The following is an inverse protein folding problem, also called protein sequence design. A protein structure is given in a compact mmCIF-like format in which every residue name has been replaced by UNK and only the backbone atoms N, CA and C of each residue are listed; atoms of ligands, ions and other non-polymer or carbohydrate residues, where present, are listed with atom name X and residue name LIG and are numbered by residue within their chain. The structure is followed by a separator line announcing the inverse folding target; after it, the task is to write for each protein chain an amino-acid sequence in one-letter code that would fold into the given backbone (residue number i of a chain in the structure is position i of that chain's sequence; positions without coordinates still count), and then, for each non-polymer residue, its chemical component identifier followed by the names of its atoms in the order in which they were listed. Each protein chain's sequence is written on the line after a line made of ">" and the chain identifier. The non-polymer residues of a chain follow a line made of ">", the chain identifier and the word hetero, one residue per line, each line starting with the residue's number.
data_IF_237063193196
#
_entry.id   IF_237063193196
#
_cell.length_a   1.000
_cell.length_b   1.000
_cell.length_c   1.000
_cell.angle_alpha   90.00
_cell.angle_beta   90.00
_cell.angle_gamma   90.00
#
_symmetry.space_group_name_H-M   'P 1'
#
loop_
_entity.id
_entity.type
_entity.pdbx_description
1 polymer ?
#
# COMPACT_ATOMS: atom_id res chain seq x y z
N UNK A 1 -7.95 8.08 -25.74
CA UNK A 1 -7.22 9.24 -24.67
C UNK A 1 -6.06 9.03 -24.21
N UNK A 2 -5.42 9.79 -22.94
CA UNK A 2 -4.42 9.57 -22.01
C UNK A 2 -4.38 9.51 -20.52
N UNK A 3 -4.13 8.88 -20.24
CA UNK A 3 -4.15 8.47 -18.34
C UNK A 3 -3.13 8.58 -17.59
N UNK A 4 -2.70 9.46 -16.89
CA UNK A 4 -1.61 9.26 -15.86
C UNK A 4 -1.55 8.36 -14.52
N UNK A 5 -0.51 7.84 -14.30
CA UNK A 5 -1.03 7.10 -12.70
C UNK A 5 -0.07 7.65 -12.00
N UNK A 6 -0.08 7.69 -11.16
CA UNK A 6 0.90 7.91 -9.73
C UNK A 6 0.96 6.83 -9.02
N UNK A 7 1.95 6.72 -8.46
CA UNK A 7 2.17 5.35 -6.88
C UNK A 7 3.71 5.33 -7.05
N UNK A 8 3.81 5.31 -5.43
CA UNK A 8 4.24 5.21 -4.48
C UNK A 8 4.96 4.18 -3.66
N UNK A 9 4.20 2.80 -4.20
CA UNK A 9 4.26 1.62 -3.41
C UNK A 9 4.35 0.62 -4.78
N UNK A 10 4.83 -0.45 -4.58
CA UNK A 10 4.62 -1.70 -5.32
C UNK A 10 3.23 -2.09 -5.66
N UNK A 11 2.53 -2.40 -4.42
CA UNK A 11 1.32 -2.53 -4.34
C UNK A 11 0.28 -1.62 -5.19
N UNK A 12 0.55 -0.22 -5.25
CA UNK A 12 -0.06 0.55 -6.39
C UNK A 12 0.49 0.59 -7.94
N UNK A 13 1.40 0.15 -8.26
CA UNK A 13 2.10 -0.29 -9.43
C UNK A 13 1.04 -1.31 -9.85
N UNK A 14 0.89 -1.91 -9.05
CA UNK A 14 -0.14 -3.56 -9.24
C UNK A 14 -1.11 -3.07 -9.85
N UNK A 15 -1.61 -2.42 -8.84
CA UNK A 15 -3.44 -1.64 -9.14
C UNK A 15 -2.88 -0.48 -10.03
N UNK A 16 -2.49 -0.11 -10.69
CA UNK A 16 -2.46 0.90 -11.90
C UNK A 16 -2.28 0.40 -12.96
N UNK A 17 -1.46 -0.68 -13.14
CA UNK A 17 -1.30 -1.92 -14.25
C UNK A 17 -2.14 -2.54 -14.34
N UNK A 18 -3.38 -3.18 -12.96
CA UNK A 18 -4.33 -3.74 -13.79
C UNK A 18 -5.67 -2.36 -14.24
N UNK A 19 -5.97 -1.42 -14.10
CA UNK A 19 -6.58 -0.27 -14.55
C UNK A 19 -6.26 0.49 -15.61
N UNK A 20 -4.77 -0.15 -16.01
CA UNK A 20 -4.24 0.67 -17.55
C UNK A 20 -4.86 -0.17 -18.66
N UNK A 21 -4.56 -1.85 -17.77
CA UNK A 21 -5.45 -2.77 -18.48
C UNK A 21 -6.59 -3.29 -18.74
N UNK A 22 -7.32 -2.30 -18.08
CA UNK A 22 -8.63 -2.44 -18.00
C UNK A 22 -9.58 -1.27 -18.98
N UNK A 23 -8.55 -0.04 -20.04
CA UNK A 23 -8.78 1.02 -20.59
C UNK A 23 -7.23 0.63 -22.02
N UNK A 24 -7.42 -0.01 -22.38
CA UNK A 24 -6.25 -0.56 -23.52
C UNK A 24 -6.37 -0.12 -24.48
N UNK A 25 -7.71 1.12 -24.95
CA UNK A 25 -7.88 2.52 -25.61
C UNK A 25 -6.89 3.53 -25.68
N UNK A 26 -6.39 3.80 -24.03
CA UNK A 26 -5.73 5.22 -23.51
C UNK A 26 -4.31 4.83 -23.60
N UNK A 27 -3.43 5.69 -24.14
CA UNK A 27 -2.30 5.78 -23.99
C UNK A 27 -1.93 5.80 -22.10
N UNK A 28 -1.15 5.30 -21.65
CA UNK A 28 -1.27 5.15 -20.14
C UNK A 28 0.54 5.80 -19.74
N UNK A 29 0.20 6.76 -18.90
CA UNK A 29 1.96 6.95 -18.47
C UNK A 29 1.96 6.70 -16.21
N UNK A 30 2.84 6.42 -16.50
CA UNK A 30 2.74 6.39 -15.00
C UNK A 30 4.26 7.36 -14.14
N UNK A 31 3.89 7.90 -13.37
CA UNK A 31 5.06 8.53 -12.28
C UNK A 31 5.34 7.54 -10.76
N UNK A 32 6.52 7.34 -10.64
CA UNK A 32 7.09 6.31 -9.54
C UNK A 32 7.47 7.85 -8.66
N UNK A 33 6.93 7.68 -7.38
CA UNK A 33 7.37 8.66 -6.47
C UNK A 33 7.54 7.93 -5.55
N UNK A 34 8.83 8.67 -4.95
CA UNK A 34 9.83 8.02 -4.06
C UNK A 34 10.35 7.01 -3.77
N UNK A 35 10.42 6.40 -5.68
CA UNK A 35 11.30 5.26 -5.95
C UNK A 35 12.55 6.02 -6.09
N UNK A 36 13.66 5.89 -5.17
CA UNK A 36 15.09 5.98 -5.43
C UNK A 36 16.06 4.73 -5.78
N UNK A 37 17.36 4.96 -5.16
CA UNK A 37 18.43 4.28 -5.80
C UNK A 37 17.96 2.53 -5.87
N UNK A 38 17.43 2.13 -5.37
CA UNK A 38 16.36 0.72 -5.12
C UNK A 38 15.39 0.12 -6.18
N UNK A 39 15.29 1.31 -6.91
CA UNK A 39 14.19 0.84 -8.22
C UNK A 39 14.42 -0.15 -8.66
N UNK A 40 13.54 -0.88 -8.65
CA UNK A 40 14.36 -2.57 -9.30
C UNK A 40 13.93 -2.54 -10.78
N UNK A 41 15.41 -2.22 -11.23
CA UNK A 41 15.72 -2.13 -12.89
C UNK A 41 14.38 -3.42 -13.53
N UNK A 42 14.36 -4.37 -12.91
CA UNK A 42 13.03 -5.25 -13.43
C UNK A 42 11.80 -5.11 -13.21
N UNK A 43 11.20 -4.39 -12.48
CA UNK A 43 9.84 -3.74 -12.49
C UNK A 43 9.64 -2.77 -13.11
N UNK A 44 10.75 -1.91 -13.84
CA UNK A 44 10.80 -0.78 -14.65
C UNK A 44 10.77 -1.09 -15.76
N UNK A 45 11.62 -2.62 -16.40
CA UNK A 45 11.31 -2.65 -17.65
C UNK A 45 9.80 -3.24 -17.54
N UNK A 46 9.45 -4.24 -16.92
CA UNK A 46 8.04 -4.76 -16.58
C UNK A 46 7.07 -3.91 -16.83
N UNK A 47 7.05 -2.25 -16.27
CA UNK A 47 5.91 -0.87 -16.55
C UNK A 47 6.45 -0.79 -17.78
N UNK A 48 7.54 -0.54 -18.77
CA UNK A 48 7.32 -0.37 -20.08
C UNK A 48 6.69 -1.48 -20.53
N UNK A 49 6.29 -2.44 -20.24
CA UNK A 49 5.18 -3.12 -21.18
C UNK A 49 3.54 -2.36 -21.34
N UNK A 50 3.72 -2.06 -20.16
CA UNK A 50 2.51 -1.17 -19.99
C UNK A 50 1.61 -0.10 -20.17
N UNK A 51 3.12 0.99 -19.49
CA UNK A 51 3.19 2.20 -19.75
C UNK A 51 3.79 2.47 -20.53
N UNK A 52 3.62 4.09 -21.49
CA UNK A 52 4.27 4.46 -22.66
C UNK A 52 5.21 5.40 -22.11
N UNK A 53 5.17 6.05 -20.65
CA UNK A 53 6.25 6.57 -20.17
C UNK A 53 5.96 6.78 -18.55
N UNK A 54 7.67 6.68 -18.12
CA UNK A 54 7.73 6.40 -16.54
C UNK A 54 8.36 7.59 -16.25
N UNK A 55 8.25 8.24 -15.73
CA UNK A 55 8.85 9.17 -14.48
C UNK A 55 9.17 8.79 -13.71
N UNK A 56 9.99 9.19 -12.97
CA UNK A 56 10.90 8.99 -11.58
C UNK A 56 11.17 10.00 -11.17
N UNK A 57 10.81 10.26 -9.31
CA UNK A 57 11.34 10.83 -8.83
C UNK A 57 11.64 10.26 -7.52
N UNK A 58 13.21 10.86 -7.73
CA UNK A 58 13.79 9.96 -6.48
C UNK A 58 14.25 10.99 -5.40
N UNK A 59 15.21 10.38 -4.52
CA UNK A 59 15.92 10.95 -3.34
C UNK A 59 13.86 11.85 -2.63
N UNK A 60 13.36 11.01 -2.63
CA UNK A 60 12.08 11.88 -1.66
C UNK A 60 12.23 11.03 -0.10
N UNK A 61 12.52 9.73 -0.02
CA UNK A 61 12.75 8.48 0.95
C UNK A 61 13.66 9.04 2.40
N UNK A 62 14.61 9.94 1.63
CA UNK A 62 15.66 10.64 2.28
C UNK A 62 15.08 11.40 3.26
N UNK A 63 14.03 12.11 2.43
CA UNK A 63 13.04 13.56 3.37
C UNK A 63 12.23 13.07 4.20
N UNK A 64 11.39 11.89 4.10
CA UNK A 64 10.51 11.48 4.78
C UNK A 64 11.71 10.90 6.04
N UNK A 65 12.64 10.52 6.30
CA UNK A 65 13.42 9.38 7.61
C UNK A 65 14.15 10.82 8.07
N UNK A 66 14.13 12.19 7.51
CA UNK A 66 14.46 12.97 8.39
C UNK A 66 13.38 14.07 9.43
N UNK A 67 14.00 13.45 10.25
CA UNK A 67 12.51 14.55 11.48
C UNK A 67 12.72 16.28 11.21
N UNK A 68 14.01 16.89 10.75
CA UNK A 68 14.30 18.20 9.77
C UNK A 68 15.07 18.12 8.69
N UNK A 69 14.24 18.97 8.21
CA UNK A 69 14.52 19.38 6.73
C UNK A 69 15.37 20.62 6.87
N UNK A 70 16.18 20.31 6.25
CA UNK A 70 17.03 22.30 5.89
C UNK A 70 16.33 22.81 4.67
N UNK A 71 16.27 24.16 4.84
CA UNK A 71 15.50 24.96 3.62
C UNK A 71 15.57 24.51 2.07
N UNK A 72 17.18 24.04 2.49
CA UNK A 72 17.75 23.53 0.81
C UNK A 72 17.46 23.01 0.23
N UNK A 73 17.12 21.15 1.43
CA UNK A 73 16.23 20.62 0.94
C UNK A 73 14.82 20.39 0.42
N UNK A 74 14.42 21.11 1.12
CA UNK A 74 12.46 21.81 0.47
C UNK A 74 12.75 22.55 -0.86
N UNK A 75 13.21 23.56 -0.96
CA UNK A 75 13.74 24.39 -2.73
C UNK A 75 14.46 23.03 -3.70
N UNK A 76 15.06 22.21 -3.13
CA UNK A 76 15.17 21.31 -4.57
C UNK A 76 14.10 20.01 -4.20
N UNK A 77 13.61 20.12 -3.70
CA UNK A 77 12.38 19.04 -3.61
C UNK A 77 11.34 19.61 -4.16
N UNK A 78 10.92 21.01 -3.76
CA UNK A 78 9.73 21.77 -4.67
C UNK A 78 9.60 21.71 -5.99
N UNK A 79 11.80 22.02 -6.47
CA UNK A 79 12.24 22.77 -7.71
C UNK A 79 12.36 21.63 -8.72
N UNK A 80 12.23 20.13 -8.22
CA UNK A 80 11.89 18.73 -8.48
C UNK A 80 10.70 18.42 -9.27
N UNK A 81 9.51 18.49 -8.26
CA UNK A 81 7.64 18.40 -8.38
C UNK A 81 7.82 19.53 -9.28
N UNK A 82 8.09 20.85 -9.46
CA UNK A 82 7.67 21.98 -10.32
C UNK A 82 7.91 21.24 -11.70
N UNK A 83 9.31 20.85 -12.01
CA UNK A 83 10.03 20.73 -13.46
C UNK A 83 9.00 19.72 -13.70
N UNK A 84 8.56 18.34 -12.88
CA UNK A 84 8.28 17.16 -13.23
C UNK A 84 6.36 17.81 -13.88
N UNK A 85 6.03 18.63 -12.96
CA UNK A 85 4.57 19.14 -13.59
C UNK A 85 4.50 19.86 -14.86
N UNK A 86 5.58 20.28 -15.13
CA UNK A 86 5.55 21.30 -16.41
C UNK A 86 5.90 20.07 -17.31
N UNK A 87 6.44 18.98 -16.89
CA UNK A 87 6.44 18.08 -18.32
C UNK A 87 5.61 17.70 -18.48
N UNK A 88 4.60 17.53 -17.34
CA UNK A 88 3.11 16.75 -17.20
C UNK A 88 2.08 17.52 -17.95
N UNK A 89 1.84 18.60 -17.89
CA UNK A 89 1.27 19.68 -18.38
C UNK A 89 1.36 19.86 -19.99
N UNK A 90 2.77 19.17 -20.59
CA UNK A 90 2.52 19.06 -21.74
C UNK A 90 2.02 18.00 -22.41
N UNK A 91 1.62 16.87 -21.82
CA UNK A 91 1.35 15.61 -22.35
C UNK A 91 -0.47 15.62 -22.28
N UNK A 92 -1.01 16.50 -22.02
CA UNK A 92 -2.86 17.02 -22.07
C UNK A 92 -3.14 15.21 -21.90
N UNK A 93 -3.36 14.58 -20.08
CA UNK A 93 -4.39 13.85 -19.72
C UNK A 93 -5.54 14.27 -19.54
N UNK A 94 -6.69 13.27 -19.60
CA UNK A 94 -8.18 13.24 -19.52
C UNK A 94 -8.17 12.65 -18.23
N UNK A 95 -7.67 11.91 -17.89
CA UNK A 95 -7.69 11.03 -16.44
C UNK A 95 -6.83 11.01 -16.00
N UNK A 96 -6.34 11.39 -14.31
CA UNK A 96 -5.26 11.01 -13.70
C UNK A 96 -5.85 9.94 -12.27
N UNK A 97 -5.17 9.03 -12.09
CA UNK A 97 -4.99 7.53 -11.16
C UNK A 97 -4.25 8.22 -10.13
N UNK A 98 -4.75 8.42 -8.73
CA UNK A 98 -3.86 8.42 -7.65
C UNK A 98 -4.17 7.68 -6.37
N UNK A 99 -3.33 7.40 -5.63
CA UNK A 99 -4.10 6.74 -4.25
C UNK A 99 -3.75 8.18 -3.08
N UNK A 100 -4.18 8.21 -1.79
CA UNK A 100 -3.52 8.74 -0.57
C UNK A 100 -3.12 10.32 -0.68
N UNK A 101 -4.30 11.41 -0.84
CA UNK A 101 -3.88 12.64 -0.90
C UNK A 101 -3.16 13.79 -0.15
N UNK A 102 -3.01 12.80 1.16
CA UNK A 102 -2.31 13.77 2.36
C UNK A 102 -0.78 14.33 2.31
N UNK A 103 -0.23 13.84 1.49
CA UNK A 103 1.24 14.58 0.94
C UNK A 103 0.96 16.02 0.02
N UNK A 104 1.32 16.95 0.59
CA UNK A 104 1.28 17.97 0.05
C UNK A 104 1.87 17.96 -1.34
N UNK A 105 2.60 17.46 -1.83
CA UNK A 105 3.23 17.28 -3.25
C UNK A 105 2.66 16.84 -3.95
N UNK A 106 1.69 15.90 -3.75
CA UNK A 106 0.75 15.14 -4.49
C UNK A 106 -0.63 15.75 -4.32
N UNK A 107 -0.98 16.57 -3.89
CA UNK A 107 -1.72 18.07 -3.86
C UNK A 107 -1.55 18.90 -4.96
N UNK A 108 -0.28 19.04 -4.78
CA UNK A 108 0.29 20.25 -5.91
C UNK A 108 -0.11 19.77 -7.18
N UNK A 109 0.57 18.13 -7.54
CA UNK A 109 0.58 17.96 -8.81
C UNK A 109 -0.88 17.94 -9.00
N UNK A 110 -1.66 17.40 -8.91
CA UNK A 110 -3.27 17.10 -8.87
C UNK A 110 -3.88 18.31 -9.13
N UNK A 111 -3.61 19.27 -8.20
CA UNK A 111 -4.20 21.02 -8.02
C UNK A 111 -3.66 21.74 -10.10
N UNK A 112 -2.58 21.35 -10.75
CA UNK A 112 -1.46 21.76 -11.25
C UNK A 112 -2.38 21.12 -12.93
N UNK A 113 -2.58 19.78 -12.70
CA UNK A 113 -3.03 18.98 -13.64
C UNK A 113 -4.30 18.77 -13.96
N UNK A 114 -5.59 18.77 -12.72
CA UNK A 114 -6.57 18.34 -12.92
C UNK A 114 -7.17 19.86 -12.77
N UNK A 115 -8.00 20.37 -13.91
CA UNK A 115 -8.20 21.40 -14.47
C UNK A 115 -9.65 21.08 -15.26
N UNK A 116 -11.12 22.02 -15.43
CA UNK A 116 -11.70 21.99 -15.85
C UNK A 116 -12.47 20.52 -16.62
N UNK A 117 -11.50 19.86 -17.76
CA UNK A 117 -11.92 18.21 -18.17
C UNK A 117 -10.99 17.41 -17.94
N UNK A 118 -10.05 17.62 -16.92
CA UNK A 118 -9.28 16.17 -16.42
C UNK A 118 -10.09 15.56 -15.45
N UNK A 119 -10.25 14.32 -15.13
CA UNK A 119 -10.94 13.59 -14.36
C UNK A 119 -10.20 12.68 -13.04
N UNK A 120 -10.74 13.12 -12.41
CA UNK A 120 -9.23 12.79 -10.97
C UNK A 120 -10.28 11.01 -10.79
N UNK A 121 -9.40 10.44 -11.10
CA UNK A 121 -10.01 8.75 -9.96
C UNK A 121 -8.69 8.57 -9.04
N UNK A 122 -9.53 8.25 -7.95
CA UNK A 122 -8.57 7.68 -6.72
C UNK A 122 -9.23 6.02 -7.05
N UNK A 123 -7.67 5.41 -6.64
CA UNK A 123 -7.95 3.94 -6.33
C UNK A 123 -7.56 3.71 -4.69
N UNK A 124 -7.29 2.28 -4.72
CA UNK A 124 -6.84 1.89 -3.42
C UNK A 124 -5.58 1.85 -3.03
N UNK A 125 -5.36 2.56 -1.57
CA UNK A 125 -3.91 2.35 -1.00
C UNK A 125 -4.13 1.84 0.31
N UNK A 126 -4.59 0.13 0.07
CA UNK A 126 -4.24 -0.99 0.83
C UNK A 126 -5.42 -0.55 2.26
N UNK A 127 -5.33 -0.67 3.23
CA UNK A 127 -6.60 -0.84 4.32
C UNK A 127 -7.21 0.36 4.53
N UNK A 128 -6.25 1.82 4.08
CA UNK A 128 -6.89 3.12 4.49
C UNK A 128 -8.34 3.22 4.00
N UNK A 129 -9.29 2.47 2.93
CA UNK A 129 -10.36 2.82 2.14
C UNK A 129 -11.77 2.08 3.43
N UNK A 130 -10.85 1.32 4.25
CA UNK A 130 -11.71 0.51 4.71
C UNK A 130 -11.35 0.41 6.57
N UNK A 131 -10.48 1.19 6.90
CA UNK A 131 -9.54 1.67 8.21
C UNK A 131 -10.88 2.94 9.14
N UNK A 132 -11.16 2.48 10.13
CA UNK A 132 -11.37 3.64 11.06
C UNK A 132 -9.99 5.19 10.99
N UNK A 133 -9.46 4.88 10.46
CA UNK A 133 -7.95 5.62 10.93
C UNK A 133 -8.52 6.77 9.89
N UNK A 134 -9.06 7.76 11.00
CA UNK A 134 -9.25 9.09 10.14
C UNK A 134 -7.58 10.10 10.76
N UNK A 135 -6.54 10.42 10.10
CA UNK A 135 -5.91 10.70 10.18
C UNK A 135 -5.80 12.12 10.57
N UNK A 136 -6.06 12.30 12.10
CA UNK A 136 -6.38 13.73 12.80
C UNK A 136 -5.52 14.25 12.99
N UNK A 137 -5.53 15.69 12.48
CA UNK A 137 -4.19 16.65 12.74
C UNK A 137 -4.14 16.80 14.29
N UNK A 138 -2.93 16.89 14.51
CA UNK A 138 -2.75 16.54 16.30
C UNK A 138 -2.07 17.94 16.61
N UNK A 139 -2.78 18.83 16.51
CA UNK A 139 -3.15 20.00 17.16
C UNK A 139 -2.49 21.27 16.51
N UNK A 140 -2.42 22.09 17.35
CA UNK A 140 -1.77 23.44 16.46
C UNK A 140 -0.22 23.54 15.71
N UNK A 141 1.02 22.54 16.04
CA UNK A 141 2.20 22.53 15.88
C UNK A 141 1.79 21.71 14.22
N UNK A 142 1.30 20.95 14.04
CA UNK A 142 0.94 19.97 13.01
C UNK A 142 0.23 20.84 11.88
N UNK A 143 -0.75 21.77 12.17
CA UNK A 143 -1.74 22.87 11.62
C UNK A 143 -0.18 24.08 11.34
N UNK A 144 0.42 24.53 11.53
CA UNK A 144 1.38 25.29 11.74
C UNK A 144 2.64 24.83 10.07
N UNK A 145 2.92 23.49 10.36
CA UNK A 145 3.86 22.85 9.89
C UNK A 145 3.18 22.85 8.21
N UNK A 146 1.57 22.61 8.24
CA UNK A 146 1.19 22.60 6.95
C UNK A 146 1.14 23.68 5.93
N UNK A 147 0.97 24.83 7.28
CA UNK A 147 1.02 26.02 6.57
C UNK A 147 1.77 26.80 5.77
N UNK A 148 3.25 26.54 6.52
CA UNK A 148 4.43 26.37 6.27
C UNK A 148 4.89 26.04 5.07
N UNK A 149 4.71 25.01 4.61
CA UNK A 149 4.55 23.77 3.35
C UNK A 149 3.51 24.03 2.67
N UNK A 150 2.82 24.62 2.79
CA UNK A 150 1.28 25.02 1.84
C UNK A 150 2.38 26.77 1.32
N UNK A 151 2.66 27.47 2.22
CA UNK A 151 3.53 28.79 1.94
C UNK A 151 4.51 28.33 0.74
N UNK A 152 5.79 27.45 1.50
CA UNK A 152 6.66 26.87 0.36
C UNK A 152 6.36 26.20 -1.31
N UNK A 153 5.32 25.57 -1.68
CA UNK A 153 4.60 25.38 -2.66
C UNK A 153 3.80 26.23 -3.01
N UNK A 154 3.33 27.24 -2.51
CA UNK A 154 2.59 28.46 -3.50
C UNK A 154 1.13 28.18 -3.27
N UNK A 155 0.52 27.81 -2.43
CA UNK A 155 -1.13 27.26 -1.82
C UNK A 155 -1.46 27.75 -0.43
N UNK A 156 -0.60 29.03 -0.20
CA UNK A 156 -1.62 29.25 1.13
C UNK A 156 -2.73 29.51 1.77
N UNK A 157 -3.17 30.37 0.63
CA UNK A 157 -4.77 31.49 0.75
C UNK A 157 -5.64 29.85 -0.05
N UNK A 158 -5.59 28.70 0.32
CA UNK A 158 -6.34 27.60 -0.28
C UNK A 158 -5.85 26.46 0.06
N UNK A 159 -5.42 26.54 1.89
CA UNK A 159 -5.43 25.16 1.84
C UNK A 159 -6.56 24.44 2.86
N UNK A 160 -7.79 24.87 2.27
CA UNK A 160 -8.98 24.04 2.73
C UNK A 160 -8.75 23.15 2.58
N UNK A 161 -9.25 22.32 3.36
CA UNK A 161 -9.81 20.85 3.77
C UNK A 161 -9.31 20.11 2.19
N UNK A 162 -8.37 19.03 2.57
CA UNK A 162 -7.98 17.75 1.58
C UNK A 162 -7.00 16.95 2.38
N UNK A 163 -7.36 16.33 2.92
CA UNK A 163 -7.26 14.77 2.90
C UNK A 163 -8.47 13.78 2.57
N UNK A 164 -8.94 13.35 1.44
CA UNK A 164 -9.51 12.38 1.48
C UNK A 164 -11.14 12.87 1.67
N UNK A 165 -11.17 14.24 1.66
CA UNK A 165 -12.70 14.82 0.97
C UNK A 165 -13.28 14.62 0.16
N UNK A 166 -14.62 14.40 -0.13
CA UNK A 166 -14.89 14.01 -1.75
C UNK A 166 -14.93 15.14 -3.04
N UNK A 167 -14.27 16.33 -2.79
CA UNK A 167 -14.33 17.59 -3.86
C UNK A 167 -13.03 17.34 -4.54
N UNK A 168 -13.85 16.75 -5.65
CA UNK A 168 -13.01 16.40 -7.03
C UNK A 168 -12.67 14.45 -7.81
N UNK A 169 -12.82 13.70 -6.63
CA UNK A 169 -12.54 12.79 -7.04
C UNK A 169 -14.12 12.25 -7.77
N UNK A 170 -13.66 11.81 -8.97
CA UNK A 170 -15.00 11.75 -9.40
C UNK A 170 -15.30 9.83 -9.34
N UNK A 171 -14.81 9.31 -9.09
CA UNK A 171 -14.91 7.84 -8.75
C UNK A 171 -13.59 7.18 -8.22
N UNK A 172 -13.89 6.22 -7.42
CA UNK A 172 -13.29 5.31 -6.82
C UNK A 172 -12.44 4.19 -7.32
N UNK A 173 -11.42 3.34 -7.26
CA UNK A 173 -11.22 1.90 -7.73
C UNK A 173 -11.02 1.29 -6.62
N UNK A 174 -11.57 0.49 -6.17
CA UNK A 174 -11.49 -0.33 -5.01
C UNK A 174 -11.91 -1.99 -4.86
N UNK A 175 -11.06 -2.44 -4.34
CA UNK A 175 -10.75 -3.98 -4.12
C UNK A 175 -12.57 -4.55 -3.89
N UNK A 176 -13.18 -3.95 -2.66
CA UNK A 176 -14.16 -4.35 -2.10
C UNK A 176 -15.39 -2.49 -2.06
N UNK A 177 -15.35 -2.42 -3.11
CA UNK A 177 -16.35 -1.21 -3.51
C UNK A 177 -17.58 -0.90 -1.95
N UNK A 178 -18.36 -2.09 -1.84
CA UNK A 178 -19.19 -2.22 -1.01
C UNK A 178 -19.16 -1.94 0.77
N UNK A 179 -17.79 -2.17 1.09
CA UNK A 179 -17.21 -2.63 2.42
C UNK A 179 -16.33 -1.35 2.73
N UNK A 180 -16.35 -0.12 1.70
CA UNK A 180 -15.84 0.98 1.81
C UNK A 180 -16.41 2.12 3.07
N UNK A 181 -15.34 2.70 3.98
CA UNK A 181 -15.44 3.57 5.12
C UNK A 181 -16.62 4.78 4.54
N UNK A 182 -17.41 4.94 5.54
CA UNK A 182 -18.69 5.81 5.62
C UNK A 182 -18.32 6.98 4.72
N UNK A 183 -16.98 7.68 5.15
CA UNK A 183 -16.63 8.92 4.07
C UNK A 183 -16.87 9.01 2.65
N UNK A 184 -16.08 7.69 2.48
CA UNK A 184 -16.45 7.75 1.10
C UNK A 184 -17.68 6.78 0.22
N UNK A 185 -18.62 7.07 1.23
CA UNK A 185 -20.15 6.02 0.79
C UNK A 185 -21.05 7.20 -0.26
N UNK A 186 -20.41 8.09 -0.60
CA UNK A 186 -21.21 9.09 -1.81
C UNK A 186 -20.41 9.42 -2.95
N UNK A 187 -19.56 8.13 -3.00
CA UNK A 187 -18.84 8.66 -4.58
C UNK A 187 -18.65 7.74 -4.92
N UNK A 188 -19.03 7.65 -6.28
CA UNK A 188 -19.02 6.60 -7.82
C UNK A 188 -17.87 5.32 -7.11
N UNK A 189 -17.89 4.25 -6.92
CA UNK A 189 -17.13 3.39 -6.74
C UNK A 189 -17.40 2.08 -7.81
N UNK A 190 -16.37 1.15 -8.21
CA UNK A 190 -15.81 0.56 -8.88
C UNK A 190 -14.97 -0.70 -8.54
N UNK A 191 -15.33 -1.79 -8.70
CA UNK A 191 -14.47 -2.99 -8.34
C UNK A 191 -13.51 -3.05 -9.44
N UNK A 192 -12.04 -3.11 -9.13
CA UNK A 192 -11.16 -3.61 -9.50
C UNK A 192 -11.27 -5.11 -9.99
N UNK A 193 -10.57 -5.20 -11.17
CA UNK A 193 -11.18 -6.19 -12.04
C UNK A 193 -9.87 -7.80 -11.46
N UNK A 194 -10.46 -8.36 -10.74
CA UNK A 194 -9.59 -9.34 -10.25
C UNK A 194 -8.87 -9.95 -11.30
N UNK A 195 -9.39 -10.11 -12.61
CA UNK A 195 -8.19 -11.27 -13.06
C UNK A 195 -7.56 -10.29 -13.92
N UNK A 196 -7.56 -8.94 -13.91
CA UNK A 196 -6.66 -7.92 -14.41
C UNK A 196 -5.38 -7.83 -13.22
N UNK A 197 -5.58 -7.62 -11.88
CA UNK A 197 -4.93 -7.70 -11.13
C UNK A 197 -3.80 -8.69 -10.92
N UNK A 198 -4.24 -9.97 -10.82
CA UNK A 198 -3.69 -10.81 -11.31
C UNK A 198 -2.86 -11.25 -12.23
N UNK A 199 -3.11 -10.43 -13.32
CA UNK A 199 -2.16 -10.49 -14.41
C UNK A 199 -1.42 -9.65 -14.54
N UNK A 200 -1.82 -8.70 -13.67
CA UNK A 200 -0.85 -7.31 -13.42
C UNK A 200 0.58 -7.70 -12.68
N UNK A 201 0.37 -8.68 -11.61
CA UNK A 201 1.35 -9.34 -10.62
C UNK A 201 2.21 -10.09 -11.63
N UNK A 202 1.79 -10.92 -12.57
CA UNK A 202 2.72 -11.73 -13.40
C UNK A 202 3.46 -11.06 -14.47
N UNK A 203 3.13 -9.62 -15.11
CA UNK A 203 3.46 -8.83 -15.75
C UNK A 203 4.49 -7.95 -14.88
N UNK A 204 4.55 -7.25 -14.13
CA UNK A 204 5.46 -7.29 -13.26
C UNK A 204 6.28 -7.71 -12.18
N UNK A 205 6.12 -8.60 -11.93
CA UNK A 205 7.21 -10.27 -11.03
C UNK A 205 6.86 -11.71 -11.89
N UNK A 206 7.33 -11.73 -13.28
CA UNK A 206 7.10 -12.67 -13.57
C UNK A 206 8.23 -14.08 -13.31
N UNK A 207 9.58 -13.72 -12.47
CA UNK A 207 10.36 -14.35 -12.13
C UNK A 207 9.97 -15.25 -10.95
N UNK A 208 9.25 -14.94 -9.93
CA UNK A 208 8.91 -15.09 -8.69
C UNK A 208 8.65 -16.70 -8.45
N UNK A 209 9.48 -17.32 -7.54
CA UNK A 209 9.61 -18.33 -6.81
C UNK A 209 8.37 -18.77 -6.33
N UNK A 210 7.80 -19.89 -6.73
CA UNK A 210 6.58 -20.14 -5.88
C UNK A 210 6.88 -20.86 -4.53
N UNK A 211 6.29 -20.53 -3.47
CA UNK A 211 5.96 -21.27 -2.56
C UNK A 211 4.66 -22.03 -2.30
N UNK A 212 4.94 -23.59 -2.36
CA UNK A 212 3.87 -24.17 -3.45
C UNK A 212 2.65 -23.97 -1.79
N UNK A 213 3.10 -24.34 -0.72
CA UNK A 213 2.65 -24.83 0.65
C UNK A 213 3.22 -24.37 2.18
N UNK A 214 2.42 -24.09 2.87
CA UNK A 214 3.22 -24.13 4.28
C UNK A 214 2.51 -22.77 5.30
N UNK A 215 3.32 -22.33 6.23
CA UNK A 215 2.44 -21.15 6.77
C UNK A 215 3.21 -19.87 6.54
N UNK A 216 3.10 -18.97 5.97
CA UNK A 216 3.55 -17.69 5.90
C UNK A 216 2.62 -16.57 6.77
N UNK A 217 4.40 -16.01 7.71
CA UNK A 217 3.92 -14.88 8.91
C UNK A 217 4.37 -13.49 8.13
N UNK A 218 3.47 -12.54 7.90
CA UNK A 218 3.77 -11.50 7.57
C UNK A 218 3.79 -10.82 8.74
N UNK A 219 5.47 -10.06 8.89
CA UNK A 219 5.19 -9.52 10.33
C UNK A 219 5.38 -7.66 9.83
N UNK A 220 4.68 -7.16 11.33
CA UNK A 220 4.63 -5.66 11.57
C UNK A 220 5.92 -5.23 11.57
N UNK A 221 6.22 -3.92 11.57
CA UNK A 221 7.19 -3.04 11.63
C UNK A 221 7.70 -3.13 12.75
N UNK A 222 8.94 -3.45 13.42
CA UNK A 222 9.44 -3.24 14.54
C UNK A 222 9.48 -1.67 15.66
N UNK A 223 9.52 -0.97 14.47
CA UNK A 223 9.43 0.83 14.68
C UNK A 223 7.83 1.00 15.52
N UNK A 224 6.97 -0.04 15.32
CA UNK A 224 5.88 0.31 16.16
C UNK A 224 5.97 0.12 17.51
N UNK A 225 6.86 -0.27 18.30
CA UNK A 225 7.28 -0.87 19.78
C UNK A 225 7.33 -2.29 20.05
N UNK A 226 8.21 -2.16 21.41
CA UNK A 226 8.54 -3.82 21.71
C UNK A 226 7.45 -4.63 21.72
N UNK A 227 6.03 -3.78 22.34
CA UNK A 227 4.64 -5.03 22.21
C UNK A 227 4.59 -5.62 20.91
N UNK A 228 4.75 -4.53 19.75
CA UNK A 228 4.51 -5.62 18.90
C UNK A 228 5.33 -6.85 18.09
N UNK A 229 6.73 -6.44 18.79
CA UNK A 229 7.80 -7.29 18.30
C UNK A 229 7.61 -8.42 19.45
N UNK A 230 7.22 -8.63 20.77
CA UNK A 230 6.86 -9.35 21.37
C UNK A 230 5.45 -10.58 20.95
N UNK A 231 4.33 -9.42 20.15
CA UNK A 231 3.74 -10.24 19.47
C UNK A 231 3.67 -10.98 18.32
N UNK A 232 4.95 -10.62 17.77
CA UNK A 232 4.90 -11.50 16.74
C UNK A 232 6.21 -12.43 17.05
N UNK A 233 6.82 -12.24 17.96
CA UNK A 233 7.55 -13.69 18.56
C UNK A 233 6.80 -14.45 19.07
N UNK A 234 5.62 -14.12 19.97
CA UNK A 234 4.67 -15.43 20.22
C UNK A 234 3.86 -15.82 19.04
N UNK A 235 3.60 -14.70 18.41
CA UNK A 235 2.69 -15.62 17.03
C UNK A 235 3.80 -16.74 16.37
N UNK A 236 4.80 -16.02 16.39
CA UNK A 236 5.94 -17.27 15.83
C UNK A 236 6.44 -18.48 16.03
N UNK A 237 5.91 -18.29 17.60
CA UNK A 237 6.61 -19.45 18.45
C UNK A 237 5.36 -20.98 18.23
N UNK A 238 4.08 -20.18 18.47
CA UNK A 238 2.96 -20.75 18.18
C UNK A 238 2.88 -21.65 17.16
N UNK A 239 3.51 -20.96 15.69
CA UNK A 239 2.93 -21.52 14.32
C UNK A 239 4.10 -21.95 14.21
N UNK A 240 5.21 -22.28 14.63
CA UNK A 240 6.33 -22.78 14.54
C UNK A 240 6.34 -24.14 15.28
N UNK A 241 5.55 -23.78 16.24
CA UNK A 241 5.54 -25.52 17.37
C UNK A 241 4.00 -26.50 16.82
N UNK A 242 3.90 -26.18 15.72
CA UNK A 242 2.40 -26.68 15.00
C UNK A 242 3.44 -27.39 13.55
N UNK A 243 4.26 -26.71 12.97
CA UNK A 243 5.13 -27.06 11.69
C UNK A 243 6.29 -25.94 11.52
N UNK A 244 6.94 -27.28 10.59
CA UNK A 244 8.37 -27.01 10.17
C UNK A 244 8.68 -26.46 9.23
N UNK A 245 7.37 -25.89 8.29
CA UNK A 245 7.53 -25.40 6.83
C UNK A 245 6.68 -23.61 7.26
N UNK A 246 7.28 -22.79 7.88
CA UNK A 246 7.47 -21.33 7.97
C UNK A 246 7.75 -20.44 7.27
N UNK A 247 7.50 -19.73 7.04
CA UNK A 247 8.13 -18.59 5.78
C UNK A 247 7.95 -16.93 6.56
N UNK A 248 9.00 -16.37 7.49
CA UNK A 248 8.27 -15.09 7.76
C UNK A 248 8.71 -14.23 6.24
N UNK A 249 7.97 -13.01 6.27
CA UNK A 249 7.97 -11.53 5.55
C UNK A 249 7.75 -10.53 6.87
N UNK A 250 9.07 -10.09 6.53
CA UNK A 250 9.50 -8.51 7.36
C UNK A 250 8.36 -7.41 6.57
N UNK A 251 8.51 -6.82 7.18
CA UNK A 251 7.86 -5.33 6.27
C UNK A 251 8.74 -4.94 5.38
N UNK A 252 8.77 -4.59 4.57
CA UNK A 252 9.66 -3.82 3.27
C UNK A 252 10.49 -2.39 3.40
N UNK A 253 9.87 -1.80 4.85
CA UNK A 253 10.84 -1.20 5.38
C UNK A 253 11.73 -1.18 7.10
N UNK A 254 11.35 -2.61 7.23
CA UNK A 254 12.56 -3.30 7.98
C UNK A 254 14.17 -3.51 7.44
N UNK A 255 14.73 -3.21 7.93
CA UNK A 255 16.04 -3.71 7.44
C UNK A 255 16.55 -4.60 8.06
N UNK A 256 17.76 -5.52 7.00
CA UNK A 256 18.20 -6.69 7.69
C UNK A 256 18.50 -6.89 8.26
N UNK A 257 19.56 -5.91 9.01
CA UNK A 257 20.02 -6.28 10.49
C UNK A 257 19.29 -5.48 11.70
N UNK A 258 17.91 -5.65 11.01
CA UNK A 258 17.22 -5.50 12.13
C UNK A 258 15.93 -6.56 12.36
N UNK A 259 16.35 -7.96 11.91
CA UNK A 259 15.19 -9.10 11.74
C UNK A 259 15.14 -8.81 13.30
N UNK A 260 14.02 -9.68 13.78
CA UNK A 260 13.82 -9.46 15.66
C UNK A 260 13.19 -10.40 16.04
N UNK A 261 13.10 -11.99 14.94
CA UNK A 261 12.42 -12.71 15.09
C UNK A 261 13.49 -13.69 15.56
N UNK A 262 13.52 -14.32 17.08
CA UNK A 262 14.77 -15.37 17.89
C UNK A 262 14.28 -16.93 17.48
N UNK A 263 14.86 -17.34 16.82
CA UNK A 263 14.71 -19.04 16.75
C UNK A 263 16.06 -19.95 17.02
N UNK A 264 15.78 -20.76 17.11
CA UNK A 264 16.40 -22.00 17.52
C UNK A 264 17.08 -22.91 16.38
N UNK A 265 15.65 -22.81 14.99
CA UNK A 265 15.99 -23.52 13.68
C UNK A 265 16.60 -22.44 12.66
N UNK A 266 17.07 -22.67 11.59
CA UNK A 266 17.19 -21.57 11.02
C UNK A 266 15.43 -22.00 10.22
N UNK A 267 15.31 -20.02 10.00
CA UNK A 267 13.96 -19.59 9.38
C UNK A 267 14.05 -19.55 7.74
N UNK A 268 13.20 -19.38 7.23
CA UNK A 268 13.03 -19.66 5.99
C UNK A 268 12.61 -18.12 5.76
N UNK A 269 13.38 -17.15 5.11
CA UNK A 269 12.75 -15.62 5.12
C UNK A 269 12.73 -15.21 3.60
N UNK A 270 11.52 -14.84 3.52
CA UNK A 270 10.96 -14.02 2.25
C UNK A 270 11.46 -12.68 1.96
N UNK A 271 12.35 -12.69 1.03
CA UNK A 271 12.79 -11.32 0.52
C UNK A 271 11.33 -10.01 1.10
N UNK A 272 12.07 -9.52 1.78
CA UNK A 272 11.58 -8.09 1.83
C UNK A 272 11.34 -7.07 1.12
N UNK A 273 11.77 -6.82 0.23
CA UNK A 273 11.74 -6.45 -1.08
C UNK A 273 10.23 -6.40 -2.20
N UNK A 274 10.07 -7.74 -1.73
CA UNK A 274 9.53 -8.66 -2.70
C UNK A 274 8.00 -8.02 -2.05
N UNK A 275 6.84 -8.14 -3.41
CA UNK A 275 5.49 -7.52 -2.84
C UNK A 275 5.12 -9.00 -2.43
N UNK A 276 4.69 -8.98 -1.07
CA UNK A 276 4.19 -10.86 -1.24
C UNK A 276 3.05 -11.30 -1.52
N UNK A 277 1.83 -10.41 -2.58
CA UNK A 277 1.40 -10.54 -3.34
C UNK A 277 1.54 -11.82 -4.41
N UNK A 278 2.70 -11.18 -4.74
CA UNK A 278 3.38 -12.19 -5.77
C UNK A 278 4.15 -13.93 -5.32
N UNK A 279 4.16 -13.90 -4.22
CA UNK A 279 4.50 -15.15 -3.55
C UNK A 279 2.67 -15.84 -3.43
N UNK A 280 2.15 -15.46 -3.05
CA UNK A 280 0.59 -15.65 -2.13
C UNK A 280 -0.36 -16.16 -3.53
N UNK A 281 -0.14 -15.34 -4.69
CA UNK A 281 -0.95 -15.40 -6.17
C UNK A 281 -1.32 -17.27 -6.06
N UNK A 282 -0.43 -17.94 -6.20
CA UNK A 282 -0.45 -19.59 -6.52
C UNK A 282 -0.15 -20.17 -5.19
N UNK A 283 -0.78 -19.55 -4.17
CA UNK A 283 0.06 -20.26 -2.35
C UNK A 283 -1.21 -21.20 -2.17
N UNK A 284 -1.23 -22.05 -1.61
CA UNK A 284 -2.13 -23.03 -1.17
C UNK A 284 -2.08 -23.72 0.73
N UNK A 285 -1.36 -22.68 0.93
CA UNK A 285 -1.34 -22.84 2.97
C UNK A 285 -2.15 -21.58 3.63
N UNK A 286 -1.34 -21.37 4.30
CA UNK A 286 -2.34 -20.20 5.53
C UNK A 286 -1.15 -19.13 5.49
N UNK A 287 -2.02 -18.08 5.87
CA UNK A 287 -1.51 -17.05 5.22
C UNK A 287 -2.03 -16.47 7.16
N UNK A 288 -0.68 -16.08 8.15
CA UNK A 288 -0.78 -15.00 9.40
C UNK A 288 -0.47 -13.86 9.46
N UNK A 289 -1.12 -12.78 10.00
CA UNK A 289 -0.53 -11.49 9.75
C UNK A 289 -1.54 -10.90 10.95
N UNK A 290 -0.84 -9.65 11.52
CA UNK A 290 -2.11 -9.12 11.91
C UNK A 290 -2.71 -8.31 11.47
N UNK A 291 -3.16 -6.79 11.56
CA UNK A 291 -3.49 -5.86 10.60
C UNK A 291 -3.16 -5.27 9.51
N UNK A 292 -2.55 -6.12 8.66
CA UNK A 292 -2.13 -6.01 7.51
C UNK A 292 -2.78 -6.13 6.46
N UNK A 293 -2.50 -4.51 5.45
CA UNK A 293 -3.61 -4.59 4.41
C UNK A 293 -3.54 -6.05 3.34
N UNK A 294 -2.36 -6.87 3.50
CA UNK A 294 -2.37 -8.28 2.46
C UNK A 294 -3.67 -9.02 2.72
N UNK A 295 -4.62 -8.93 3.90
CA UNK A 295 -5.32 -10.04 4.67
C UNK A 295 -6.41 -9.82 3.61
N UNK A 296 -6.74 -8.47 2.81
CA UNK A 296 -8.33 -8.45 2.46
C UNK A 296 -7.80 -8.26 0.75
N UNK A 297 -6.17 -8.04 0.61
CA UNK A 297 -6.08 -8.25 -0.81
C UNK A 297 -5.81 -9.96 -1.88
N UNK A 298 -5.31 -10.93 -0.36
CA UNK A 298 -4.95 -12.09 -0.07
C UNK A 298 -6.87 -12.77 -0.26
N UNK A 299 -7.78 -12.16 -0.31
CA UNK A 299 -9.06 -12.73 -0.28
C UNK A 299 -9.37 -12.51 -1.54
N UNK A 300 -8.91 -11.50 -1.90
CA UNK A 300 -9.65 -10.53 -3.43
C UNK A 300 -9.04 -11.59 -4.38
N UNK A 301 -7.62 -11.70 -4.15
CA UNK A 301 -6.81 -12.41 -5.53
C UNK A 301 -6.79 -13.93 -5.33
N UNK A 302 -6.49 -14.24 -4.24
CA UNK A 302 -6.59 -15.60 -4.08
C UNK A 302 -7.19 -16.92 -2.97
N UNK A 303 -8.56 -16.92 -3.37
CA UNK A 303 -9.76 -16.88 -2.12
C UNK A 303 -9.46 -18.40 -1.93
N UNK A 304 -8.33 -19.58 -2.18
CA UNK A 304 -8.05 -20.83 -1.74
C UNK A 304 -7.35 -20.76 -0.45
N UNK A 305 -6.22 -19.79 -0.13
CA UNK A 305 -6.39 -19.47 0.67
C UNK A 305 -6.51 -19.23 2.09
N UNK A 306 -6.34 -20.14 3.57
CA UNK A 306 -6.78 -19.57 4.61
C UNK A 306 -5.73 -18.19 5.06
N UNK A 307 -6.92 -17.49 5.92
CA UNK A 307 -6.07 -16.46 6.22
C UNK A 307 -6.69 -16.37 7.59
N UNK A 308 -5.69 -15.81 8.77
CA UNK A 308 -5.47 -15.87 10.05
C UNK A 308 -4.57 -14.93 10.19
N UNK A 309 -6.08 -13.64 11.03
CA UNK A 309 -5.72 -12.44 11.34
C UNK A 309 -5.57 -12.45 13.18
N UNK A 310 -4.37 -12.00 13.72
CA UNK A 310 -3.84 -11.74 14.76
C UNK A 310 -4.07 -11.48 15.81
N UNK A 311 -4.91 -10.19 15.14
CA UNK A 311 -5.32 -9.00 16.08
C UNK A 311 -6.24 -8.96 17.36
N UNK A 312 -6.79 -9.56 17.98
CA UNK A 312 -7.67 -10.29 19.37
C UNK A 312 -6.19 -11.26 20.05
N UNK A 313 -5.12 -11.05 19.88
CA UNK A 313 -4.07 -11.29 20.49
C UNK A 313 -3.29 -10.39 20.80
N UNK A 314 -3.53 -9.23 20.17
CA UNK A 314 -2.90 -7.79 20.41
C UNK A 314 -3.77 -7.27 21.40
N UNK A 315 -3.33 -6.71 22.40
CA UNK A 315 -3.82 -6.14 24.05
C UNK A 315 -4.82 -4.69 23.61
N UNK A 316 -4.07 -4.51 21.95
CA UNK A 316 -4.89 -2.96 22.24
C UNK A 316 -5.19 -3.22 20.83
N UNK A 317 -6.59 -3.62 20.93
CA UNK A 317 -7.20 -3.34 19.20
C UNK A 317 -7.43 -1.75 18.76
N UNK A 318 -6.31 -1.73 17.41
CA UNK A 318 -6.74 -0.13 16.89
C UNK A 318 -7.63 0.17 16.02
N UNK A 319 -8.07 -0.68 15.78
CA UNK A 319 -8.86 -0.35 13.99
C UNK A 319 -10.15 -1.48 14.05
N UNK A 320 -11.20 -0.97 14.61
CA UNK A 320 -12.20 -2.02 14.62
C UNK A 320 -13.49 -1.91 13.55
N UNK A 321 -13.45 -1.15 12.65
CA UNK A 321 -13.53 -1.00 11.15
C UNK A 321 -13.01 -1.93 10.38
N UNK A 322 -11.82 -1.85 10.35
CA UNK A 322 -10.76 -2.87 9.58
C UNK A 322 -11.25 -4.30 9.75
N UNK A 323 -11.20 -4.69 11.26
CA UNK A 323 -11.34 -5.82 11.70
C UNK A 323 -12.90 -5.95 11.11
N UNK A 324 -14.22 -5.58 11.47
CA UNK A 324 -15.26 -5.83 10.70
C UNK A 324 -15.60 -5.82 9.13
N UNK A 325 -14.25 -5.32 8.46
CA UNK A 325 -14.52 -5.35 7.28
C UNK A 325 -13.64 -7.34 7.05
N UNK A 326 -12.55 -7.18 7.66
CA UNK A 326 -11.60 -8.79 7.55
C UNK A 326 -13.03 -9.80 8.15
N UNK A 327 -13.62 -9.34 8.85
CA UNK A 327 -14.70 -10.57 9.43
C UNK A 327 -15.82 -11.02 8.01
N UNK A 328 -16.15 -10.02 7.75
CA UNK A 328 -17.25 -9.79 6.32
C UNK A 328 -16.55 -10.80 5.34
N UNK A 329 -15.51 -10.56 5.05
CA UNK A 329 -14.41 -11.29 4.33
C UNK A 329 -14.35 -12.76 4.62
N UNK A 330 -14.71 -13.50 5.93
CA UNK A 330 -14.43 -14.59 6.39
C UNK A 330 -12.72 -14.77 6.66
N UNK A 331 -12.14 -13.88 7.06
CA UNK A 331 -10.67 -14.00 7.67
C UNK A 331 -11.10 -14.80 9.20
N UNK A 332 -10.30 -15.76 9.52
CA UNK A 332 -10.30 -16.40 10.85
C UNK A 332 -9.72 -15.10 11.90
N UNK A 333 -10.79 -15.01 13.06
CA UNK A 333 -9.51 -14.29 14.12
C UNK A 333 -9.48 -15.06 15.73
N UNK A 334 -8.20 -15.49 15.71
CA UNK A 334 -8.78 -16.06 17.24
C UNK A 334 -8.07 -15.43 18.19
N UNK A 335 -8.96 -15.55 19.15
CA UNK A 335 -9.36 -14.66 19.94
C UNK A 335 -7.87 -15.22 21.31
N UNK A 336 -7.69 -16.35 21.35
CA UNK A 336 -6.23 -17.23 22.53
C UNK A 336 -5.99 -18.31 21.65
N UNK A 337 -4.39 -18.08 21.97
CA UNK A 337 -3.42 -18.83 21.69
C UNK A 337 -3.81 -20.29 21.21
N UNK A 338 -4.70 -20.50 22.29
CA UNK A 338 -5.52 -22.19 21.95
C UNK A 338 -5.84 -22.44 20.92
N UNK A 339 -6.95 -20.80 20.66
CA UNK A 339 -7.23 -20.45 19.65
C UNK A 339 -6.70 -20.70 18.29
N UNK A 340 -5.56 -20.30 17.98
CA UNK A 340 -4.62 -19.77 17.15
C UNK A 340 -4.11 -21.08 17.00
N UNK A 341 -3.53 -21.76 17.36
CA UNK A 341 -2.88 -23.84 17.27
C UNK A 341 -4.07 -24.16 17.12
N UNK A 342 -5.43 -24.44 17.88
CA UNK A 342 -6.38 -25.53 16.78
C UNK A 342 -6.48 -25.29 15.34
N UNK A 343 -6.54 -24.11 15.02
CA UNK A 343 -6.69 -23.52 13.74
C UNK A 343 -5.77 -24.19 12.81
N UNK A 344 -4.38 -23.76 13.18
CA UNK A 344 -3.30 -24.54 12.39
C UNK A 344 -3.59 -25.89 12.24
N UNK A 345 -3.74 -26.52 13.00
CA UNK A 345 -3.74 -27.86 13.28
C UNK A 345 -4.88 -28.45 12.34
N UNK A 346 -5.76 -27.79 11.74
CA UNK A 346 -6.88 -27.78 11.23
C UNK A 346 -6.66 -28.03 9.75
N UNK A 347 -5.60 -27.21 9.31
CA UNK A 347 -5.27 -26.61 8.22
C UNK A 347 -4.03 -27.43 7.97
N UNK A 348 -3.87 -28.34 8.40
CA UNK A 348 -1.98 -28.98 8.32
C UNK A 348 -2.74 -30.43 7.84
#
# INVERSE_FOLDING_TARGET
>A
MRSLFMAFTPYQCVNSTALALSNIENESDIVLMEWGNRSDKQLIDNLHKVFKNIYIISNINRLRQSKEWSMKDYYLYTKNIRKLVKKLKGKQYSKIYASSENHLYVQFILKKLVRNNVKYYHFEDGSFEYSSHVEKSKGLADNITRIQQGILFGFYKKLYNFPGQADGIEKLYLLYPELRRLELANQEAEKINQNLFCKSLEILYPDVISIDKGVIICLDLSERGEDIIDLNQKVYNIVQSQTDNVYLKYHPREFTNNYYIKSDVDVNIIDSYLPIECVLKNFKGVMVSNLSSILHVLTFMNPNVDIICTAYLDSEIKDKAYINMLTKLNVRMPKTDEELARLLKSLG
#
